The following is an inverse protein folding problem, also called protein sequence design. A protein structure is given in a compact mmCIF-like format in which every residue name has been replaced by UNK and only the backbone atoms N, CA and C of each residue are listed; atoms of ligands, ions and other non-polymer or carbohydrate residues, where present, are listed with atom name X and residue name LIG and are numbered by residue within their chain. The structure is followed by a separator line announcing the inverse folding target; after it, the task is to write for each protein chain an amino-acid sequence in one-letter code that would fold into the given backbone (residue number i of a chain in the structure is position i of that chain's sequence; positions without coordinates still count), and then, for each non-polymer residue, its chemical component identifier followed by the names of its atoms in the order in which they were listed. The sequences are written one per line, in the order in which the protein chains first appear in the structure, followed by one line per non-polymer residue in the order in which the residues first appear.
data_IF_297753995130
#
_entry.id   IF_297753995130
#
_cell.length_a   1.000
_cell.length_b   1.000
_cell.length_c   1.000
_cell.angle_alpha   90.00
_cell.angle_beta   90.00
_cell.angle_gamma   90.00
#
_symmetry.space_group_name_H-M   'P 1'
#
loop_
_entity.id
_entity.type
_entity.pdbx_description
1 polymer ?
#
# COMPACT_ATOMS: atom_id res chain seq x y z
N UNK A 1 -40.66 -20.53 17.93
CA UNK A 1 -40.44 -20.63 16.72
C UNK A 1 -39.98 -18.70 16.02
N UNK A 2 -40.84 -17.77 16.36
CA UNK A 2 -41.02 -16.58 15.89
C UNK A 2 -39.80 -15.60 16.32
N UNK A 3 -39.51 -16.50 18.25
CA UNK A 3 -38.40 -15.19 18.35
C UNK A 3 -36.83 -15.57 17.82
N UNK A 4 -36.78 -17.08 17.64
CA UNK A 4 -35.63 -17.46 17.06
C UNK A 4 -35.31 -16.87 15.87
N UNK A 5 -36.54 -16.67 14.65
CA UNK A 5 -36.06 -16.22 13.49
C UNK A 5 -35.90 -15.14 13.60
N UNK A 6 -36.74 -13.86 14.31
CA UNK A 6 -36.04 -12.47 14.41
C UNK A 6 -34.97 -12.30 14.92
N UNK A 7 -33.88 -13.24 15.84
CA UNK A 7 -32.47 -13.06 16.55
C UNK A 7 -31.57 -13.80 15.28
N UNK A 8 -32.08 -14.57 14.19
CA UNK A 8 -31.35 -15.17 13.33
C UNK A 8 -31.16 -14.32 12.25
N UNK A 9 -32.35 -13.27 11.86
CA UNK A 9 -32.62 -11.90 10.82
C UNK A 9 -31.39 -10.48 11.45
N UNK A 10 -31.77 -10.68 12.70
CA UNK A 10 -31.07 -9.29 13.31
C UNK A 10 -29.32 -10.15 13.01
N UNK A 11 -29.09 -10.81 13.55
CA UNK A 11 -27.66 -11.65 13.45
C UNK A 11 -27.03 -11.45 11.75
N UNK A 12 -27.55 -12.09 11.05
CA UNK A 12 -27.36 -11.89 9.82
C UNK A 12 -27.62 -10.67 9.58
N UNK A 13 -28.18 -9.49 9.62
CA UNK A 13 -27.95 -8.28 9.07
C UNK A 13 -26.92 -7.67 9.91
N UNK A 14 -26.25 -8.08 10.96
CA UNK A 14 -25.06 -7.53 11.99
C UNK A 14 -23.78 -8.12 11.76
N UNK A 15 -23.68 -9.37 10.91
CA UNK A 15 -22.41 -10.19 10.06
C UNK A 15 -21.87 -8.99 9.12
N UNK A 16 -22.87 -8.56 8.36
CA UNK A 16 -22.33 -7.55 7.09
C UNK A 16 -21.58 -5.75 7.63
N UNK A 17 -22.11 -5.97 9.06
CA UNK A 17 -21.40 -4.41 10.10
C UNK A 17 -19.87 -5.05 10.51
N UNK A 18 -19.34 -6.13 10.37
CA UNK A 18 -18.16 -6.18 11.40
C UNK A 18 -16.76 -5.94 10.64
N UNK A 19 -16.13 -4.96 10.29
CA UNK A 19 -15.23 -4.63 10.15
C UNK A 19 -13.87 -5.33 10.49
N UNK A 20 -13.13 -5.48 9.47
CA UNK A 20 -11.75 -7.11 9.48
C UNK A 20 -10.36 -5.74 9.62
N UNK A 21 -9.83 -5.92 11.00
CA UNK A 21 -8.75 -4.95 10.62
C UNK A 21 -7.67 -5.75 10.40
N UNK A 22 -6.82 -5.36 9.25
CA UNK A 22 -5.64 -5.75 8.73
C UNK A 22 -4.66 -5.24 9.20
N UNK A 23 -4.43 -4.17 10.35
CA UNK A 23 -3.01 -3.85 10.91
C UNK A 23 -2.59 -4.62 11.96
N UNK A 24 -1.41 -5.41 11.54
CA UNK A 24 -0.61 -6.10 12.36
C UNK A 24 -0.31 -5.49 13.78
N UNK A 25 -0.06 -4.12 13.43
CA UNK A 25 0.53 -3.46 14.96
C UNK A 25 -0.67 -3.41 15.82
N UNK A 26 -2.30 -3.13 15.63
CA UNK A 26 -2.80 -3.21 16.85
C UNK A 26 -3.12 -5.22 17.46
N UNK A 27 -1.97 -5.95 17.25
CA UNK A 27 -2.24 -6.75 17.69
C UNK A 27 -0.77 -7.13 18.38
N UNK A 28 0.17 -6.28 18.40
CA UNK A 28 1.42 -6.14 19.30
C UNK A 28 0.49 -5.92 20.95
N UNK A 29 1.67 -6.27 21.95
CA UNK A 29 1.10 -5.64 23.15
C UNK A 29 1.32 -3.96 23.28
N UNK A 30 0.68 -3.34 23.73
CA UNK A 30 1.05 -2.05 24.12
C UNK A 30 2.42 -1.11 24.80
N UNK A 31 2.63 -2.49 25.82
CA UNK A 31 3.74 -1.94 26.38
C UNK A 31 5.47 -2.71 26.33
N UNK A 32 5.05 -3.43 24.77
CA UNK A 32 6.04 -3.67 24.39
C UNK A 32 7.43 -3.18 23.44
N UNK A 33 8.64 -2.93 23.56
CA UNK A 33 9.78 -1.99 23.47
C UNK A 33 9.51 -1.87 22.11
N UNK A 34 8.92 -3.17 20.88
CA UNK A 34 8.91 -3.13 19.62
C UNK A 34 8.11 -1.98 19.49
N UNK A 35 6.93 -2.01 19.97
CA UNK A 35 5.52 -1.12 19.58
C UNK A 35 5.68 0.19 20.18
N UNK A 36 6.37 0.43 21.27
CA UNK A 36 7.03 1.74 21.43
C UNK A 36 8.19 2.97 20.20
N UNK A 37 8.81 1.67 20.05
CA UNK A 37 9.86 2.40 18.60
C UNK A 37 9.03 2.75 17.62
N UNK A 38 7.89 1.73 16.91
CA UNK A 38 7.14 2.01 15.73
C UNK A 38 6.19 3.10 16.13
N UNK A 39 5.49 3.50 17.10
CA UNK A 39 5.09 4.71 17.51
C UNK A 39 5.65 6.32 17.44
N UNK A 40 6.79 6.31 17.90
CA UNK A 40 8.30 7.15 18.18
C UNK A 40 8.44 7.73 16.70
N UNK A 41 8.81 6.60 15.96
CA UNK A 41 8.94 6.24 14.44
C UNK A 41 8.12 7.27 13.35
N UNK A 42 6.93 6.74 13.66
CA UNK A 42 5.29 6.71 13.26
C UNK A 42 5.54 8.57 13.31
N UNK A 43 5.34 9.00 14.63
CA UNK A 43 5.73 10.37 15.29
C UNK A 43 6.55 11.41 14.38
N UNK A 44 7.75 11.03 14.69
CA UNK A 44 8.85 11.61 13.63
C UNK A 44 9.04 11.66 12.70
N UNK A 45 8.36 10.64 12.14
CA UNK A 45 8.61 10.48 10.30
C UNK A 45 7.19 10.72 9.77
N UNK A 46 6.30 11.58 10.32
CA UNK A 46 5.08 11.04 10.00
C UNK A 46 4.04 9.63 9.33
N UNK A 47 4.62 8.69 9.80
CA UNK A 47 3.59 7.43 9.44
C UNK A 47 3.75 7.10 8.36
N UNK A 48 4.47 8.11 7.02
CA UNK A 48 4.22 7.49 5.99
C UNK A 48 5.59 6.41 5.07
N UNK A 49 5.48 5.22 6.13
CA UNK A 49 5.96 4.04 5.97
C UNK A 49 5.28 2.88 4.90
N UNK A 50 6.07 3.24 3.82
CA UNK A 50 5.25 2.09 2.48
C UNK A 50 5.77 0.87 3.16
N UNK A 51 3.60 0.64 3.45
CA UNK A 51 3.09 -0.59 3.58
C UNK A 51 2.86 -1.74 2.50
N UNK A 52 2.57 -0.95 1.15
CA UNK A 52 2.40 -1.99 -0.19
C UNK A 52 3.40 -1.56 -0.91
N UNK A 53 4.17 -2.57 -2.02
CA UNK A 53 4.64 -2.89 -3.22
C UNK A 53 4.03 -3.01 -4.23
N UNK A 54 4.06 -2.11 -5.40
CA UNK A 54 3.80 -2.75 -6.39
C UNK A 54 5.04 -3.14 -7.64
N UNK A 55 4.94 -4.12 -8.50
CA UNK A 55 5.46 -4.32 -9.15
C UNK A 55 5.10 -3.79 -10.98
N UNK A 56 5.24 -3.13 -11.59
CA UNK A 56 5.25 -2.98 -12.72
C UNK A 56 5.92 -3.71 -13.70
N UNK A 57 5.59 -4.86 -15.10
CA UNK A 57 6.45 -5.30 -15.59
C UNK A 57 6.52 -4.65 -17.01
N UNK A 58 7.74 -4.58 -17.63
CA UNK A 58 8.15 -4.42 -18.73
C UNK A 58 7.73 -2.49 -19.46
N UNK A 59 7.56 -2.12 -18.21
CA UNK A 59 6.62 -0.88 -18.45
C UNK A 59 7.86 0.61 -18.44
N UNK A 60 7.85 1.15 -19.57
CA UNK A 60 9.42 2.46 -19.73
C UNK A 60 9.00 3.24 -18.49
N UNK A 61 10.02 3.85 -18.17
CA UNK A 61 10.07 5.49 -17.47
C UNK A 61 8.70 6.27 -17.44
N UNK A 62 8.09 6.43 -18.25
CA UNK A 62 6.77 7.32 -18.80
C UNK A 62 5.48 6.63 -18.04
N UNK A 63 5.29 5.26 -18.49
CA UNK A 63 4.24 4.86 -18.43
C UNK A 63 4.66 4.22 -16.43
N UNK A 64 5.40 4.33 -15.96
CA UNK A 64 5.74 4.06 -14.27
C UNK A 64 5.42 5.32 -13.68
N UNK A 65 5.70 6.79 -14.54
CA UNK A 65 4.96 7.88 -13.94
C UNK A 65 3.28 8.23 -14.11
N UNK A 66 2.96 7.26 -15.72
CA UNK A 66 1.66 7.55 -15.33
C UNK A 66 0.76 6.56 -14.80
N UNK A 67 1.38 5.55 -14.29
CA UNK A 67 0.79 4.16 -13.35
C UNK A 67 0.76 5.10 -12.06
N UNK A 68 1.98 5.78 -11.81
CA UNK A 68 2.08 6.38 -9.98
C UNK A 68 1.23 6.79 -9.94
N UNK A 69 0.80 7.99 -10.96
CA UNK A 69 -0.19 9.10 -10.96
C UNK A 69 -1.37 8.64 -10.37
N UNK A 70 -2.13 7.64 -11.53
CA UNK A 70 -3.12 7.16 -11.38
C UNK A 70 -3.06 6.32 -9.65
N UNK A 71 -2.40 5.52 -9.25
CA UNK A 71 -2.11 5.30 -7.96
C UNK A 71 -2.16 6.21 -7.02
N UNK A 72 -1.78 7.55 -7.02
CA UNK A 72 -1.89 8.60 -6.49
C UNK A 72 -3.09 9.21 -6.06
N UNK A 73 -4.16 9.00 -7.65
CA UNK A 73 -5.95 9.62 -7.02
C UNK A 73 -6.80 8.54 -6.87
N UNK A 74 -5.95 7.32 -6.24
CA UNK A 74 -7.17 6.64 -5.49
C UNK A 74 -7.20 6.90 -4.16
N UNK A 75 -8.79 6.74 -3.65
CA UNK A 75 -8.73 6.84 -2.28
C UNK A 75 -8.65 6.03 -1.03
N UNK A 76 -7.58 6.26 -0.53
CA UNK A 76 -6.69 5.66 0.46
C UNK A 76 -5.55 5.31 0.38
N UNK A 77 -5.16 5.84 -0.82
CA UNK A 77 -3.36 6.12 -1.00
C UNK A 77 -3.12 7.47 -0.38
N UNK A 78 -1.93 7.16 0.50
CA UNK A 78 -1.25 8.56 1.28
C UNK A 78 -0.31 8.61 0.54
N UNK A 79 0.37 7.96 0.10
CA UNK A 79 1.98 8.59 -0.92
C UNK A 79 2.38 7.49 -1.89
N UNK A 80 2.70 7.66 -2.76
CA UNK A 80 3.29 6.71 -4.06
C UNK A 80 4.86 7.45 -4.05
N UNK A 81 6.00 6.53 -4.08
CA UNK A 81 7.22 6.56 -3.82
C UNK A 81 7.64 6.11 -4.92
N UNK A 82 8.34 6.65 -5.88
CA UNK A 82 9.61 6.02 -7.18
C UNK A 82 10.96 6.59 -7.08
N UNK A 83 11.33 6.63 -8.36
CA UNK A 83 12.80 7.27 -8.19
C UNK A 83 12.74 8.59 -8.59
N UNK A 84 11.19 8.75 -9.57
CA UNK A 84 11.24 10.50 -9.66
C UNK A 84 11.38 11.29 -8.28
N UNK A 85 11.10 10.53 -7.34
CA UNK A 85 10.98 11.65 -6.15
C UNK A 85 11.75 11.38 -5.29
N UNK A 86 13.00 11.08 -5.70
CA UNK A 86 14.27 11.19 -5.16
C UNK A 86 15.39 11.87 -5.99
N UNK A 87 15.36 11.83 -7.61
CA UNK A 87 15.98 12.60 -8.42
C UNK A 87 14.97 12.85 -9.70
N UNK A 88 15.63 14.08 -10.39
CA UNK A 88 15.14 14.45 -11.69
C UNK A 88 15.53 13.31 -12.74
N UNK A 89 14.41 12.82 -12.96
CA UNK A 89 14.40 11.80 -14.19
C UNK A 89 15.20 12.29 -15.63
N UNK A 90 15.91 13.79 -15.33
CA UNK A 90 16.32 14.18 -16.75
C UNK A 90 18.08 13.39 -17.04
N UNK A 91 18.31 11.94 -16.63
CA UNK A 91 19.50 11.88 -16.93
C UNK A 91 19.54 10.05 -16.48
N UNK A 92 19.84 8.74 -17.75
CA UNK A 92 19.30 7.49 -18.17
C UNK A 92 19.10 7.07 -16.66
N UNK A 93 18.85 6.23 -16.60
CA UNK A 93 18.91 5.18 -15.59
C UNK A 93 20.12 4.44 -15.14
N UNK A 94 20.66 4.17 -16.14
CA UNK A 94 22.27 3.56 -16.32
C UNK A 94 23.61 4.65 -15.33
N UNK A 95 23.12 5.87 -15.42
CA UNK A 95 23.78 6.75 -14.70
C UNK A 95 23.49 7.02 -13.49
N UNK A 96 22.50 6.44 -12.94
CA UNK A 96 22.42 6.41 -11.62
C UNK A 96 23.25 5.14 -10.59
N UNK A 97 23.26 6.11 -9.75
CA UNK A 97 24.07 5.29 -8.10
C UNK A 97 23.24 3.81 -8.19
N UNK A 98 23.93 2.70 -8.34
CA UNK A 98 22.83 1.23 -8.67
C UNK A 98 22.55 1.04 -7.50
N UNK A 99 22.88 1.22 -6.43
CA UNK A 99 22.05 0.74 -4.76
C UNK A 99 20.76 1.81 -4.80
N UNK A 100 21.08 2.84 -5.21
CA UNK A 100 19.19 3.73 -5.48
C UNK A 100 18.10 3.13 -6.40
N UNK A 101 18.85 2.38 -8.04
CA UNK A 101 18.40 1.53 -9.18
C UNK A 101 17.63 0.66 -8.20
N UNK A 102 18.57 -0.62 -7.59
CA UNK A 102 18.25 -1.44 -6.95
C UNK A 102 17.13 -1.45 -5.93
N UNK A 103 16.80 -0.71 -5.11
CA UNK A 103 15.90 -0.28 -4.41
C UNK A 103 14.19 -0.23 -5.59
N UNK A 104 14.32 0.27 -6.77
CA UNK A 104 13.22 0.48 -7.25
C UNK A 104 13.16 0.01 -8.94
N UNK A 105 13.88 -0.92 -8.95
CA UNK A 105 14.03 -1.85 -10.12
C UNK A 105 14.54 -3.09 -9.44
N UNK A 106 14.45 -4.24 -10.33
CA UNK A 106 14.08 -5.60 -9.66
C UNK A 106 13.73 -6.23 -10.90
N UNK A 107 14.96 -6.83 -11.72
CA UNK A 107 15.02 -7.51 -12.56
C UNK A 107 14.40 -7.05 -13.81
N UNK A 108 14.69 -5.72 -13.93
CA UNK A 108 14.45 -4.66 -15.12
C UNK A 108 12.79 -4.16 -15.13
N UNK A 109 12.09 -4.39 -14.19
CA UNK A 109 11.04 -4.31 -13.73
C UNK A 109 10.94 -2.63 -12.49
N UNK A 110 9.82 -2.04 -12.66
CA UNK A 110 9.53 -0.93 -11.99
C UNK A 110 9.32 -1.36 -10.91
N UNK A 111 9.52 -0.64 -9.57
CA UNK A 111 8.87 -1.07 -8.41
C UNK A 111 8.28 0.17 -7.81
N UNK A 112 7.28 0.45 -7.04
CA UNK A 112 6.63 2.04 -6.70
C UNK A 112 6.66 1.30 -5.09
N UNK A 113 6.60 2.18 -4.22
CA UNK A 113 6.36 1.70 -2.70
C UNK A 113 5.00 3.06 -2.44
N UNK A 114 3.65 1.86 -1.96
CA UNK A 114 2.64 2.80 -1.82
C UNK A 114 2.59 3.21 -0.05
N UNK A 115 2.34 4.10 0.37
CA UNK A 115 1.19 3.61 1.85
C UNK A 115 -0.17 3.98 1.73
N UNK A 116 -0.22 3.40 2.17
CA UNK A 116 -2.12 2.55 1.49
C UNK A 116 -2.19 3.45 3.37
N UNK A 117 -3.47 3.58 3.37
CA UNK A 117 -4.16 4.27 5.13
C UNK A 117 -4.57 2.93 5.14
N UNK A 118 -4.20 2.21 6.58
CA UNK A 118 -5.38 1.00 7.23
C UNK A 118 -6.42 1.03 7.25
N UNK A 119 -7.38 1.81 7.76
CA UNK A 119 -8.04 2.20 7.84
C UNK A 119 -9.25 1.98 6.46
N UNK A 120 -8.59 2.11 5.27
CA UNK A 120 -9.09 1.95 4.15
C UNK A 120 -8.53 0.20 3.03
N UNK A 121 -7.59 -0.29 3.87
CA UNK A 121 -6.84 -0.73 2.76
C UNK A 121 -7.70 -2.16 2.32
N UNK A 122 -8.77 -2.52 2.80
CA UNK A 122 -9.42 -3.42 1.88
C UNK A 122 -10.36 -2.99 0.71
N UNK A 123 -10.72 -1.22 0.60
CA UNK A 123 -11.16 -0.89 -0.69
C UNK A 123 -9.93 -0.53 -1.59
N UNK A 124 -9.17 -0.23 -0.92
CA UNK A 124 -7.59 0.63 -1.68
C UNK A 124 -6.99 -0.20 -2.62
N UNK A 125 -6.38 -1.60 -1.66
CA UNK A 125 -6.20 -2.98 -2.19
C UNK A 125 -6.43 -3.14 -3.70
N UNK A 126 -7.57 -3.49 -4.19
CA UNK A 126 -8.22 -4.10 -5.10
C UNK A 126 -8.13 -3.19 -5.61
N UNK A 127 -8.37 -1.77 -5.80
CA UNK A 127 -8.65 -0.37 -6.70
C UNK A 127 -7.16 -0.46 -7.25
N UNK A 128 -6.13 -0.49 -6.58
CA UNK A 128 -4.53 -0.43 -6.53
C UNK A 128 -4.51 -1.78 -8.32
N UNK A 129 -5.23 -2.82 -7.73
CA UNK A 129 -5.24 -3.60 -8.57
C UNK A 129 -5.78 -4.01 -9.88
N UNK A 130 -6.96 -2.99 -9.76
CA UNK A 130 -7.48 -2.60 -10.92
C UNK A 130 -7.04 -1.95 -12.17
N UNK A 131 -6.08 -0.70 -11.30
CA UNK A 131 -5.56 -0.22 -12.39
C UNK A 131 -4.23 -0.32 -12.89
N UNK A 132 -4.04 -1.53 -12.07
CA UNK A 132 -2.08 -2.17 -12.59
C UNK A 132 -2.20 -3.20 -13.27
N UNK A 133 -3.16 -4.02 -13.13
CA UNK A 133 -3.71 -5.21 -14.16
C UNK A 133 -3.36 -6.46 -14.06
N UNK A 134 -3.61 -7.64 -14.69
CA UNK A 134 -3.46 -9.07 -13.93
C UNK A 134 -1.78 -9.33 -14.35
N UNK A 135 -1.13 -8.76 -14.98
CA UNK A 135 0.57 -8.62 -15.89
C UNK A 135 1.35 -8.29 -14.75
N UNK A 136 0.96 -7.42 -13.76
CA UNK A 136 1.26 -6.90 -12.06
C UNK A 136 0.81 -7.46 -11.25
N UNK A 137 1.98 -7.13 -10.11
CA UNK A 137 2.57 -8.10 -8.78
C UNK A 137 2.02 -6.71 -8.04
N UNK A 138 1.30 -6.94 -6.86
CA UNK A 138 1.18 -6.06 -5.47
C UNK A 138 1.75 -6.97 -4.36
N UNK A 139 2.41 -6.27 -3.02
CA UNK A 139 2.57 -7.13 -2.18
C UNK A 139 2.66 -6.02 -1.41
N UNK A 140 1.82 -6.56 -0.18
CA UNK A 140 1.21 -5.72 1.21
C UNK A 140 1.14 -6.62 2.31
#
# INVERSE_FOLDING_TARGET
MAGFAIMMVLSAWMYTKVYVDYDLLNYLPKDSPSTKSLEVMAEEFGGNVPNVRVMLRDVTQKETKDYKREIEELDGVLAVTWLDSMLPLNMPIEMLPGRLVDSYYKDGNSVLMVTVDPDKQLDTIPAIYEVIGEDNMLAG
#
